data_IF_381862137478
#
_entry.id   IF_381862137478
#
_cell.length_a   1.000
_cell.length_b   1.000
_cell.length_c   1.000
_cell.angle_alpha   90.00
_cell.angle_beta   90.00
_cell.angle_gamma   90.00
#
_symmetry.space_group_name_H-M   'P 1'
#
loop_
_entity.id
_entity.type
_entity.pdbx_description
1 polymer ?
#
# COMPACT_ATOMS: atom_id res chain seq x y z
N UNK A 1 -6.37 -13.59 -8.43
CA UNK A 1 -5.31 -12.58 -7.44
C UNK A 1 -5.42 -11.53 -8.28
N UNK A 2 -4.77 -11.85 -9.77
CA UNK A 2 -5.48 -10.81 -10.54
C UNK A 2 -5.69 -11.09 -11.93
N UNK A 3 -6.92 -10.59 -12.84
CA UNK A 3 -7.15 -11.18 -13.99
C UNK A 3 -7.23 -10.44 -14.99
N UNK A 4 -7.35 -10.71 -16.48
CA UNK A 4 -7.37 -10.07 -17.37
C UNK A 4 -8.81 -9.48 -17.94
N UNK A 5 -8.81 -8.36 -17.68
CA UNK A 5 -10.00 -7.26 -17.70
C UNK A 5 -11.73 -8.28 -17.58
N UNK A 6 -12.69 -7.30 -16.78
CA UNK A 6 -13.95 -7.67 -17.01
C UNK A 6 -14.20 -6.97 -17.94
N UNK A 7 -15.12 -8.31 -18.64
CA UNK A 7 -15.17 -7.80 -20.01
C UNK A 7 -16.75 -6.28 -20.33
N UNK A 8 -17.12 -6.48 -19.41
CA UNK A 8 -18.51 -5.31 -19.13
C UNK A 8 -17.48 -3.97 -18.74
N UNK A 9 -16.65 -3.72 -17.96
CA UNK A 9 -16.72 -2.40 -17.63
C UNK A 9 -15.09 -1.70 -18.50
N UNK A 10 -13.94 -2.54 -19.00
CA UNK A 10 -12.89 -2.31 -19.62
C UNK A 10 -12.69 -3.56 -20.72
N UNK A 11 -13.46 -4.29 -21.33
CA UNK A 11 -13.25 -4.92 -22.07
C UNK A 11 -13.10 -4.95 -23.62
N UNK A 12 -12.80 -3.53 -23.92
CA UNK A 12 -12.39 -2.69 -25.12
C UNK A 12 -10.78 -2.48 -25.14
N UNK A 13 -10.41 -2.44 -23.85
CA UNK A 13 -8.91 -2.39 -23.38
C UNK A 13 -7.78 -3.44 -24.17
N UNK A 14 -6.68 -2.88 -24.56
CA UNK A 14 -5.44 -4.22 -24.80
C UNK A 14 -5.09 -5.09 -23.38
N UNK A 15 -5.34 -6.23 -24.24
CA UNK A 15 -4.96 -7.27 -22.86
C UNK A 15 -3.72 -6.72 -22.23
N UNK A 16 -2.95 -6.14 -22.23
CA UNK A 16 -2.26 -5.35 -21.17
C UNK A 16 -2.56 -4.94 -20.25
N UNK A 17 -3.71 -4.18 -19.62
CA UNK A 17 -4.64 -3.70 -18.77
C UNK A 17 -4.97 -4.59 -18.11
N UNK A 18 -4.76 -5.11 -16.69
CA UNK A 18 -5.31 -5.78 -15.24
C UNK A 18 -5.99 -5.26 -14.50
N UNK A 19 -6.91 -5.74 -13.79
CA UNK A 19 -7.76 -5.46 -12.58
C UNK A 19 -8.08 -6.49 -11.44
N UNK A 20 -8.46 -6.18 -10.52
CA UNK A 20 -8.64 -7.49 -9.06
C UNK A 20 -9.66 -8.01 -9.81
N UNK A 21 -9.57 -9.16 -9.77
CA UNK A 21 -10.64 -10.25 -10.63
C UNK A 21 -12.64 -10.40 -10.00
N UNK A 22 -12.80 -9.63 -8.58
CA UNK A 22 -13.73 -9.57 -8.14
C UNK A 22 -13.72 -9.13 -6.19
N UNK A 23 -14.67 -9.01 -5.79
CA UNK A 23 -14.68 -8.33 -4.36
C UNK A 23 -13.98 -8.79 -3.40
N UNK A 24 -13.71 -10.19 -3.68
CA UNK A 24 -13.07 -11.16 -2.59
C UNK A 24 -11.23 -10.91 -2.76
N UNK A 25 -11.20 -10.42 -4.11
CA UNK A 25 -9.55 -10.41 -4.07
C UNK A 25 -9.51 -8.82 -4.06
N UNK A 26 -10.22 -7.99 -4.43
CA UNK A 26 -9.73 -6.22 -3.47
C UNK A 26 -10.20 -6.69 -1.80
N UNK A 27 -11.08 -7.33 -1.54
CA UNK A 27 -10.84 -8.01 0.12
C UNK A 27 -9.41 -8.30 0.48
N UNK A 28 -9.19 -9.25 -0.16
CA UNK A 28 -7.88 -10.26 0.13
C UNK A 28 -6.23 -9.07 0.27
N UNK A 29 -6.68 -8.19 -1.02
CA UNK A 29 -5.37 -7.50 -1.26
C UNK A 29 -5.45 -6.06 -0.44
N UNK A 30 -6.66 -5.37 -0.03
CA UNK A 30 -6.35 -4.13 0.19
C UNK A 30 -6.96 -4.29 1.78
N UNK A 31 -8.30 -4.74 2.20
CA UNK A 31 -9.11 -4.93 3.32
C UNK A 31 -8.89 -5.64 4.23
N UNK A 32 -8.10 -5.66 5.61
CA UNK A 32 -7.99 -6.58 6.81
C UNK A 32 -9.60 -6.59 7.58
N UNK A 33 -10.07 -7.82 7.44
CA UNK A 33 -11.21 -8.23 8.36
C UNK A 33 -11.15 -8.62 9.75
N UNK A 34 -11.81 -7.59 10.48
CA UNK A 34 -13.54 -7.29 10.38
C UNK A 34 -13.09 -5.48 10.46
N UNK A 35 -12.12 -5.01 10.16
CA UNK A 35 -11.47 -3.54 10.42
C UNK A 35 -12.25 -2.78 9.11
N UNK A 36 -13.26 -2.94 8.71
CA UNK A 36 -13.65 -1.75 7.65
C UNK A 36 -15.10 -2.28 7.53
N UNK A 37 -16.11 -1.19 6.94
CA UNK A 37 -17.47 -1.43 6.73
C UNK A 37 -17.42 -2.07 5.23
N UNK A 38 -18.90 -3.30 4.82
CA UNK A 38 -18.79 -4.22 4.33
C UNK A 38 -18.89 -2.71 2.68
N UNK A 39 -19.88 -1.62 3.29
CA UNK A 39 -20.17 -0.46 1.92
C UNK A 39 -18.65 -0.05 1.78
N UNK A 40 -17.52 0.31 2.33
CA UNK A 40 -16.60 0.76 1.83
C UNK A 40 -15.50 -0.14 1.24
N UNK A 41 -15.70 -1.66 1.29
CA UNK A 41 -15.48 -2.58 0.37
C UNK A 41 -16.37 -2.53 -0.77
N UNK A 42 -17.44 -2.89 -0.85
CA UNK A 42 -18.84 -2.37 -1.96
C UNK A 42 -18.02 -1.44 -3.03
N UNK A 43 -17.64 0.18 -2.30
CA UNK A 43 -17.43 1.35 -3.20
C UNK A 43 -15.91 0.76 -3.62
N UNK A 44 -14.91 0.10 -2.94
CA UNK A 44 -13.78 -0.22 -3.76
C UNK A 44 -13.71 -0.80 -4.74
N UNK A 45 -14.49 -2.36 -4.91
CA UNK A 45 -14.50 -2.84 -5.98
C UNK A 45 -15.56 -2.29 -7.05
N UNK A 46 -16.59 -1.30 -6.63
CA UNK A 46 -17.31 -0.14 -7.89
C UNK A 46 -16.56 0.79 -8.41
N UNK A 47 -15.50 1.51 -7.26
CA UNK A 47 -14.58 2.47 -8.13
C UNK A 47 -13.14 1.89 -8.33
N UNK A 48 -12.38 0.40 -8.46
CA UNK A 48 -11.60 0.11 -8.97
C UNK A 48 -10.99 0.75 -10.19
N UNK A 49 -10.07 1.05 -10.22
CA UNK A 49 -8.91 1.03 -11.66
C UNK A 49 -8.58 0.12 -12.45
N UNK A 50 -7.91 0.30 -13.29
CA UNK A 50 -7.08 -0.38 -14.14
C UNK A 50 -5.46 -0.46 -13.66
N UNK A 51 -4.67 -1.83 -13.82
CA UNK A 51 -3.13 -1.44 -14.29
C UNK A 51 -2.82 -2.16 -15.29
N UNK A 52 -1.61 -1.56 -15.71
CA UNK A 52 -0.96 -2.05 -16.80
C UNK A 52 -0.36 -3.42 -16.30
N UNK A 53 0.53 -4.35 -17.64
CA UNK A 53 1.64 -5.23 -17.17
C UNK A 53 3.28 -4.24 -16.59
N UNK A 54 3.47 -3.16 -17.64
CA UNK A 54 4.45 -2.47 -17.56
C UNK A 54 4.18 -1.50 -16.24
N UNK A 55 3.42 -1.34 -15.52
CA UNK A 55 3.23 -0.96 -14.35
C UNK A 55 3.60 -2.14 -13.47
N UNK A 56 2.83 -3.19 -13.58
CA UNK A 56 3.40 -4.27 -12.60
C UNK A 56 4.83 -4.48 -12.47
N UNK A 57 5.40 -4.68 -13.89
CA UNK A 57 6.38 -5.33 -14.25
C UNK A 57 7.45 -4.12 -13.50
N UNK A 58 7.49 -3.19 -13.72
CA UNK A 58 8.51 -2.38 -13.13
C UNK A 58 8.51 -1.33 -12.02
N UNK A 59 7.19 -1.56 -11.04
CA UNK A 59 7.40 -1.18 -10.04
C UNK A 59 8.20 -2.07 -8.78
N UNK A 60 9.02 -2.80 -8.85
CA UNK A 60 10.22 -2.42 -8.33
C UNK A 60 11.16 -1.81 -8.64
N UNK A 61 11.00 -0.98 -9.86
CA UNK A 61 11.90 -0.47 -10.49
C UNK A 61 12.26 1.47 -9.84
N UNK A 62 11.60 1.39 -9.35
CA UNK A 62 11.12 2.92 -8.37
C UNK A 62 12.49 2.43 -7.24
N UNK A 63 12.51 1.12 -6.60
CA UNK A 63 13.75 1.08 -5.50
C UNK A 63 15.47 0.92 -6.04
N UNK A 64 15.09 1.24 -7.15
CA UNK A 64 16.63 1.06 -7.90
C UNK A 64 17.12 2.27 -8.15
N UNK A 65 16.60 3.74 -7.75
CA UNK A 65 17.22 4.92 -7.93
C UNK A 65 16.90 5.11 -6.41
N UNK A 66 17.93 5.33 -5.43
CA UNK A 66 17.83 6.19 -4.42
C UNK A 66 17.67 7.69 -4.27
N UNK A 67 16.82 8.62 -3.79
CA UNK A 67 16.54 10.17 -4.13
C UNK A 67 17.90 10.68 -2.92
N UNK A 68 19.26 10.31 -3.72
CA UNK A 68 20.63 10.89 -2.82
C UNK A 68 20.58 12.10 -2.49
N UNK A 69 19.75 13.29 -2.84
CA UNK A 69 20.00 14.73 -2.30
C UNK A 69 18.15 15.03 -1.90
N UNK A 70 17.54 13.80 -1.66
CA UNK A 70 16.08 14.83 -0.93
C UNK A 70 17.08 14.96 0.69
N UNK A 71 16.62 16.14 1.02
CA UNK A 71 16.93 16.39 2.45
C UNK A 71 15.63 16.88 3.31
N UNK A 72 14.50 16.50 2.85
CA UNK A 72 13.73 16.48 3.64
C UNK A 72 13.55 15.46 4.94
N UNK A 73 12.56 15.58 5.23
CA UNK A 73 11.92 14.30 6.63
C UNK A 73 10.95 13.62 5.85
N UNK A 74 11.36 12.63 6.12
CA UNK A 74 10.34 10.99 5.95
C UNK A 74 9.67 10.45 6.28
N UNK A 75 8.22 10.31 6.44
CA UNK A 75 7.31 9.49 7.12
C UNK A 75 7.30 8.03 6.04
N UNK A 76 7.49 6.40 6.70
CA UNK A 76 6.91 5.70 6.17
C UNK A 76 5.80 5.15 6.51
N UNK A 77 4.09 5.05 6.02
CA UNK A 77 3.76 3.84 6.88
C UNK A 77 2.40 2.77 6.15
N UNK A 78 2.61 1.88 6.51
CA UNK A 78 2.20 0.72 5.81
C UNK A 78 1.29 -0.02 7.03
N UNK A 79 -0.19 -0.29 7.31
CA UNK A 79 -0.63 -1.24 8.03
C UNK A 79 0.40 -2.74 8.48
N UNK A 80 -0.56 -3.23 9.67
CA UNK A 80 0.69 -4.33 10.14
C UNK A 80 0.20 -5.63 9.15
N UNK A 81 -0.97 -5.16 8.68
CA UNK A 81 -1.94 -6.68 7.82
C UNK A 81 -1.84 -6.30 6.04
N UNK A 82 -0.74 -5.63 5.77
CA UNK A 82 -0.96 -5.39 4.41
C UNK A 82 -0.39 -6.58 3.49
N UNK A 83 -0.98 -6.90 2.91
CA UNK A 83 -1.00 -8.13 2.21
C UNK A 83 -0.42 -7.79 0.93
N UNK A 84 -0.11 -6.73 0.37
CA UNK A 84 0.23 -6.53 -0.70
C UNK A 84 1.90 -6.10 -0.78
N UNK A 85 2.53 -5.34 0.47
CA UNK A 85 3.72 -5.23 0.78
C UNK A 85 4.17 -5.92 1.41
N UNK A 86 3.93 -6.30 2.49
CA UNK A 86 4.68 -7.27 3.59
C UNK A 86 3.73 -9.06 3.68
N UNK A 87 2.94 -9.24 2.85
CA UNK A 87 2.32 -10.51 3.50
C UNK A 87 1.07 -10.35 4.23
N UNK A 88 0.89 -9.62 4.40
CA UNK A 88 0.00 -9.58 5.72
C UNK A 88 0.45 -9.48 7.11
N UNK A 89 2.19 -9.41 7.18
CA UNK A 89 2.74 -8.93 8.51
C UNK A 89 3.75 -8.35 8.16
N UNK A 90 3.62 -6.70 8.62
CA UNK A 90 4.99 -5.54 8.44
C UNK A 90 5.70 -5.54 9.56
N UNK A 91 5.31 -6.25 11.00
CA UNK A 91 6.38 -6.36 11.48
C UNK A 91 7.66 -7.59 11.29
N UNK A 92 7.65 -8.37 10.52
CA UNK A 92 8.50 -9.15 10.14
C UNK A 92 10.05 -8.54 9.90
N UNK A 93 11.01 -9.13 10.47
CA UNK A 93 12.56 -8.53 10.24
C UNK A 93 12.63 -8.79 8.52
N UNK A 94 13.24 -8.14 8.41
CA UNK A 94 14.38 -8.03 6.85
C UNK A 94 16.00 -7.67 7.37
N UNK A 95 16.63 -8.24 6.85
CA UNK A 95 17.86 -8.10 6.62
C UNK A 95 18.48 -7.36 8.26
N UNK A 96 17.93 -7.86 9.23
CA UNK A 96 18.03 -7.31 10.60
C UNK A 96 17.69 -6.17 11.09
N UNK A 97 16.75 -5.38 10.31
CA UNK A 97 15.93 -4.67 10.95
C UNK A 97 14.94 -4.65 11.60
N UNK A 98 14.27 -3.84 11.85
CA UNK A 98 13.27 -4.23 13.61
C UNK A 98 11.72 -4.77 12.68
N UNK A 99 11.48 -4.29 11.69
CA UNK A 99 10.41 -4.62 10.85
C UNK A 99 10.38 -4.21 9.49
N UNK A 100 9.23 -4.62 8.19
CA UNK A 100 10.04 -4.41 6.99
C UNK A 100 9.74 -2.80 6.84
N UNK A 101 9.46 -2.11 7.15
CA UNK A 101 9.33 -0.30 6.45
C UNK A 101 10.70 0.20 6.40
N UNK A 102 12.11 -0.17 7.34
CA UNK A 102 13.42 0.30 7.92
C UNK A 102 13.91 0.24 6.85
N UNK A 103 13.71 -0.45 5.72
CA UNK A 103 14.99 -1.14 4.61
C UNK A 103 14.83 0.06 4.20
N UNK A 104 13.37 1.08 3.86
CA UNK A 104 13.15 1.96 2.75
C UNK A 104 13.63 3.23 3.16
N UNK A 105 14.76 3.40 4.62
CA UNK A 105 16.10 4.36 4.97
C UNK A 105 16.99 4.32 3.37
N UNK A 106 17.10 3.12 2.67
CA UNK A 106 18.47 3.46 1.60
C UNK A 106 17.86 3.95 0.93
N UNK A 107 17.00 4.33 0.33
CA UNK A 107 16.02 5.00 -0.62
C UNK A 107 16.23 6.56 -0.23
N UNK A 108 16.33 6.72 0.93
CA UNK A 108 16.71 8.25 0.95
C UNK A 108 17.58 8.65 2.11
N UNK A 109 18.84 8.67 1.61
CA UNK A 109 20.51 8.35 2.56
C UNK A 109 20.56 9.40 2.73
N UNK A 110 19.89 10.69 2.76
CA UNK A 110 20.01 12.09 2.58
C UNK A 110 19.21 12.88 3.72
N UNK A 111 17.86 12.32 3.73
CA UNK A 111 16.58 12.83 4.59
C UNK A 111 17.55 12.88 6.25
N UNK A 112 16.92 14.30 6.74
CA UNK A 112 17.09 14.85 7.81
C UNK A 112 16.38 14.08 8.85
N UNK A 113 15.72 13.44 8.62
CA UNK A 113 14.51 12.85 9.83
C UNK A 113 14.25 11.22 9.07
N UNK A 114 13.69 10.60 9.06
CA UNK A 114 13.19 9.19 8.75
C UNK A 114 12.52 8.25 9.88
N UNK A 115 11.41 8.26 9.81
CA UNK A 115 10.35 7.40 11.01
C UNK A 115 9.68 6.89 10.02
N UNK A 116 9.66 5.67 10.62
CA UNK A 116 8.23 4.29 10.34
C UNK A 116 7.26 4.06 11.26
N UNK A 117 6.16 4.36 10.93
CA UNK A 117 4.48 3.89 11.29
C UNK A 117 3.73 2.48 11.10
N UNK A 118 3.41 2.29 12.12
CA UNK A 118 2.87 0.61 11.71
C UNK A 118 1.47 0.36 12.27
N UNK A 119 -0.13 0.78 11.41
CA UNK A 119 -0.80 1.23 12.40
C UNK A 119 -1.11 -0.20 12.31
N UNK A 120 -1.71 -0.65 13.58
CA UNK A 120 -2.51 -2.26 14.21
C UNK A 120 -3.55 -2.24 13.66
N UNK A 121 -3.91 -3.77 13.04
CA UNK A 121 -5.31 -4.35 12.34
C UNK A 121 -5.60 -3.82 11.07
N UNK A 122 -4.00 -3.22 10.45
CA UNK A 122 -4.66 -2.39 9.11
C UNK A 122 -4.24 -3.13 8.25
N UNK A 123 -5.03 -3.41 7.11
CA UNK A 123 -4.62 -3.61 5.42
C UNK A 123 -3.85 -2.67 4.67
N UNK A 124 -3.77 -2.84 3.51
CA UNK A 124 -2.76 -2.33 2.91
C UNK A 124 -3.95 -0.57 2.55
N UNK A 125 -4.82 -1.00 2.31
CA UNK A 125 -6.00 0.47 2.12
C UNK A 125 -6.18 1.11 3.55
N UNK A 126 -5.07 1.57 3.57
CA UNK A 126 -5.11 2.24 5.41
C UNK A 126 -6.74 3.46 5.30
N UNK A 127 -7.14 3.77 4.27
CA UNK A 127 -8.22 5.27 4.62
C UNK A 127 -9.31 4.46 4.85
N UNK A 128 -9.32 3.26 4.32
CA UNK A 128 -10.94 2.65 4.36
C UNK A 128 -10.95 1.75 5.73
N UNK A 129 -10.18 1.92 6.46
CA UNK A 129 -10.30 0.84 7.31
C UNK A 129 -10.54 1.54 8.90
N UNK A 130 -11.70 1.27 9.60
CA UNK A 130 -11.97 2.19 10.90
C UNK A 130 -10.64 2.84 11.71
N UNK A 131 -9.53 2.03 12.05
CA UNK A 131 -8.20 2.71 12.49
C UNK A 131 -7.31 3.94 11.48
N UNK A 132 -8.36 4.85 10.24
CA UNK A 132 -8.15 5.34 9.50
C UNK A 132 -7.56 7.14 10.31
N UNK A 133 -8.61 7.41 11.06
CA UNK A 133 -9.00 8.39 11.78
C UNK A 133 -7.37 8.62 13.07
N UNK A 134 -7.00 7.63 13.88
CA UNK A 134 -5.94 7.70 14.39
C UNK A 134 -4.54 7.64 13.17
N UNK A 135 -4.36 6.75 12.55
CA UNK A 135 -3.44 7.10 11.64
C UNK A 135 -3.18 8.30 10.94
N UNK A 136 -4.17 9.01 10.62
CA UNK A 136 -4.42 10.17 10.24
C UNK A 136 -3.52 11.05 11.31
N UNK A 137 -3.95 11.11 12.07
CA UNK A 137 -3.75 11.80 13.62
C UNK A 137 -2.38 11.82 13.60
N UNK A 138 -1.92 10.61 13.39
CA UNK A 138 0.16 10.18 13.54
C UNK A 138 0.87 10.89 12.51
N UNK A 139 0.04 10.82 11.11
CA UNK A 139 0.38 11.56 10.23
C UNK A 139 0.29 13.27 10.46
N UNK A 140 -0.55 13.76 10.76
CA UNK A 140 -0.53 15.09 10.94
C UNK A 140 0.41 15.54 12.42
N UNK A 141 -0.12 14.87 13.61
CA UNK A 141 1.00 15.01 14.49
C UNK A 141 2.81 14.82 14.28
N UNK A 142 2.98 14.33 13.21
CA UNK A 142 4.27 14.31 12.61
C UNK A 142 4.82 15.65 11.59
N UNK A 143 3.54 15.70 10.53
CA UNK A 143 4.13 17.02 9.86
C UNK A 143 4.11 17.94 10.93
N UNK A 144 3.33 18.53 11.61
CA UNK A 144 3.59 19.75 13.18
C UNK A 144 4.77 19.47 13.52
N UNK A 145 5.42 18.41 13.58
CA UNK A 145 6.86 18.36 13.99
C UNK A 145 8.11 18.92 14.21
#
# INVERSE_FOLDING_TARGET
>A
MIEMIPFTRFGSLSNSYMATADIANVQQMFFYYPEFSYTSLELAEELKGIMTLGELFTIAEVFSQPAFNYTGSILVVSGDKDFVVCGGNCYQSVNGSANLLEPARMLFPAASKFSTYIPARVGHAINAHFGAPDTYRVIEEWIGS
#
